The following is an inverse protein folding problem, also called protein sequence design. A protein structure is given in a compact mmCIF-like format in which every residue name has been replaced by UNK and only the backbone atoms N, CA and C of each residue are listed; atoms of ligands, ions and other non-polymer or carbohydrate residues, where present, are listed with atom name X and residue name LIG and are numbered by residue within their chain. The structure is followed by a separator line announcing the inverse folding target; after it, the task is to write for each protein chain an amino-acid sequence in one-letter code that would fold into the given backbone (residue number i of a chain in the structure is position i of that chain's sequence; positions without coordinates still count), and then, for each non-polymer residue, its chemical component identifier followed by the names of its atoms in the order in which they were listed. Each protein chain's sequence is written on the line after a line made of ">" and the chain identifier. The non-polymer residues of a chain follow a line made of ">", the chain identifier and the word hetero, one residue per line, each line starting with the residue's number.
data_IF_990144150160
#
_entry.id   IF_990144150160
#
_cell.length_a   1.000
_cell.length_b   1.000
_cell.length_c   1.000
_cell.angle_alpha   90.00
_cell.angle_beta   90.00
_cell.angle_gamma   90.00
#
_symmetry.space_group_name_H-M   'P 1'
#
loop_
_entity.id
_entity.type
_entity.pdbx_description
1 polymer ?
#
# COMPACT_ATOMS: atom_id res chain seq x y z
N UNK A 1 26.66 56.45 32.70
CA UNK A 1 26.76 54.66 32.46
C UNK A 1 25.70 54.31 32.43
N UNK A 2 24.97 54.13 30.91
CA UNK A 2 23.63 53.49 30.63
C UNK A 2 23.33 52.07 30.15
N UNK A 3 23.07 51.24 31.37
CA UNK A 3 22.20 50.07 31.43
C UNK A 3 21.68 49.62 30.10
N UNK A 4 21.97 48.76 28.97
CA UNK A 4 21.58 48.04 27.98
C UNK A 4 20.78 46.72 28.92
N UNK A 5 19.73 46.79 28.68
CA UNK A 5 18.59 45.79 29.42
C UNK A 5 18.70 44.62 27.39
N UNK A 6 19.07 43.55 27.49
CA UNK A 6 19.06 42.48 26.39
C UNK A 6 17.57 41.53 26.25
N UNK A 7 17.03 41.74 25.93
CA UNK A 7 15.41 41.32 25.90
C UNK A 7 15.75 39.92 25.22
N UNK A 8 16.02 38.59 25.82
CA UNK A 8 15.91 37.48 24.75
C UNK A 8 14.50 37.23 24.82
N UNK A 9 14.37 37.25 23.16
CA UNK A 9 12.95 36.60 22.88
C UNK A 9 13.12 35.27 22.56
N UNK A 10 12.11 34.24 23.32
CA UNK A 10 12.62 32.75 23.53
C UNK A 10 11.09 32.63 22.11
N UNK A 11 11.87 32.70 20.57
CA UNK A 11 10.75 31.89 19.78
C UNK A 11 10.36 30.41 20.13
N UNK A 12 9.34 30.03 20.56
CA UNK A 12 8.72 28.51 21.16
C UNK A 12 8.10 28.42 19.64
N UNK A 13 8.96 27.48 18.76
CA UNK A 13 8.32 26.81 17.66
C UNK A 13 7.58 26.02 18.36
N UNK A 14 6.11 26.10 18.14
CA UNK A 14 4.83 24.67 18.74
C UNK A 14 5.06 23.68 17.16
N UNK A 15 5.52 22.60 17.02
CA UNK A 15 5.77 21.77 16.33
C UNK A 15 4.22 21.31 16.60
N UNK A 16 3.44 21.43 15.66
CA UNK A 16 1.66 20.91 15.81
C UNK A 16 2.12 19.67 14.87
N UNK A 17 2.55 18.29 15.09
CA UNK A 17 2.81 17.09 15.36
C UNK A 17 1.36 16.66 14.76
N UNK A 18 1.08 16.28 13.48
CA UNK A 18 -0.03 16.11 12.75
C UNK A 18 -0.05 14.70 13.37
N UNK A 19 -1.13 14.20 14.21
CA UNK A 19 -1.25 12.81 15.18
C UNK A 19 -1.80 12.28 13.82
N UNK A 20 -0.91 11.34 13.62
CA UNK A 20 -1.72 10.37 12.22
C UNK A 20 -1.89 9.57 12.82
N UNK A 21 -3.56 9.29 12.90
CA UNK A 21 -4.10 6.98 13.78
C UNK A 21 -3.13 6.19 13.05
N UNK A 22 -2.31 5.92 14.33
CA UNK A 22 -1.05 4.56 14.66
C UNK A 22 -2.00 3.20 13.92
N UNK A 23 -1.52 2.84 13.12
CA UNK A 23 -2.31 1.68 12.85
C UNK A 23 -2.71 0.57 14.15
N UNK A 24 -3.47 -0.13 14.57
CA UNK A 24 -3.76 -0.68 15.58
C UNK A 24 -2.34 -1.99 15.43
N UNK A 25 -2.23 -2.11 17.17
CA UNK A 25 -1.36 -3.12 17.33
C UNK A 25 -1.34 -4.49 18.17
N UNK A 26 -2.39 -5.18 18.63
CA UNK A 26 -3.25 -5.78 19.08
C UNK A 26 -2.75 -7.04 19.45
N UNK A 27 -1.76 -7.61 18.54
CA UNK A 27 -2.16 -9.06 18.17
C UNK A 27 -0.49 -9.24 19.23
N UNK A 28 -0.60 -9.97 19.78
CA UNK A 28 0.92 -10.66 20.46
C UNK A 28 1.57 -11.40 19.72
N UNK A 29 2.60 -11.53 19.87
CA UNK A 29 3.73 -12.94 19.07
C UNK A 29 2.90 -14.32 18.92
N UNK A 30 2.10 -14.75 20.33
CA UNK A 30 1.79 -16.06 19.76
C UNK A 30 0.03 -15.81 18.85
N UNK A 31 -0.32 -14.74 19.41
CA UNK A 31 -1.50 -14.72 18.11
C UNK A 31 -1.00 -14.68 16.57
N UNK A 32 -0.07 -13.71 16.53
CA UNK A 32 0.26 -13.86 15.38
C UNK A 32 1.17 -15.03 14.46
N UNK A 33 1.93 -15.85 15.63
CA UNK A 33 2.35 -17.08 14.96
C UNK A 33 1.04 -18.45 14.92
N UNK A 34 -0.05 -18.74 16.22
CA UNK A 34 -1.01 -19.17 15.90
C UNK A 34 -2.07 -18.36 14.38
N UNK A 35 -2.15 -17.61 14.39
CA UNK A 35 -2.92 -17.04 13.07
C UNK A 35 -2.08 -17.93 11.65
N UNK A 36 -0.96 -17.45 11.55
CA UNK A 36 -0.09 -18.15 10.85
C UNK A 36 -0.07 -19.92 10.49
N UNK A 37 -0.07 -20.44 11.52
CA UNK A 37 -0.40 -21.91 11.71
C UNK A 37 -1.26 -22.39 11.17
N UNK A 38 -2.74 -21.35 11.71
CA UNK A 38 -4.52 -21.84 11.55
C UNK A 38 -4.57 -21.48 9.85
N UNK A 39 -4.05 -20.51 9.27
CA UNK A 39 -3.99 -20.01 7.61
C UNK A 39 -3.16 -21.39 7.14
N UNK A 40 -1.99 -21.70 7.15
CA UNK A 40 -1.38 -22.75 6.58
C UNK A 40 -2.19 -24.61 6.93
N UNK A 41 -2.86 -24.24 8.01
CA UNK A 41 -3.54 -25.85 7.86
C UNK A 41 -4.45 -25.45 7.60
N UNK A 42 -5.47 -24.61 7.11
CA UNK A 42 -6.80 -24.23 6.12
C UNK A 42 -6.43 -24.39 4.95
N UNK A 43 -5.36 -24.02 4.72
CA UNK A 43 -4.80 -24.12 2.87
C UNK A 43 -4.53 -25.63 2.94
N UNK A 44 -4.12 -26.61 3.41
CA UNK A 44 -3.45 -28.08 4.21
C UNK A 44 -4.74 -28.68 3.76
N UNK A 45 -5.85 -28.39 4.79
CA UNK A 45 -7.00 -29.30 4.33
C UNK A 45 -8.21 -29.17 3.18
N UNK A 46 -8.35 -27.63 2.86
CA UNK A 46 -9.31 -27.00 2.37
C UNK A 46 -8.73 -26.15 0.73
N UNK A 47 -7.55 -26.07 0.62
CA UNK A 47 -7.50 -25.89 -0.86
C UNK A 47 -7.17 -26.46 -1.81
N UNK A 48 -8.51 -26.68 -2.96
CA UNK A 48 -8.47 -27.52 -3.56
C UNK A 48 -7.46 -27.85 -4.62
N UNK A 49 -6.55 -26.80 -4.99
CA UNK A 49 -5.25 -26.71 -5.67
C UNK A 49 -4.09 -26.91 -5.24
N UNK A 50 -4.25 -27.56 -3.77
CA UNK A 50 -2.83 -28.25 -3.25
C UNK A 50 -2.27 -29.12 -3.45
N UNK A 51 -2.75 -29.90 -4.58
CA UNK A 51 -1.81 -30.69 -5.75
C UNK A 51 -1.18 -30.28 -6.23
N UNK A 52 -1.19 -28.77 -6.86
CA UNK A 52 -0.49 -28.39 -8.16
C UNK A 52 0.55 -27.52 -7.33
N UNK A 53 0.54 -26.88 -5.88
CA UNK A 53 1.76 -26.41 -5.17
C UNK A 53 2.24 -27.16 -4.82
N UNK A 54 3.90 -26.87 -5.16
CA UNK A 54 5.10 -27.52 -4.68
C UNK A 54 5.07 -27.24 -2.66
N UNK A 55 5.05 -28.39 -2.26
CA UNK A 55 5.02 -28.89 -1.14
C UNK A 55 6.28 -28.14 0.08
N UNK A 56 7.05 -28.66 -0.38
CA UNK A 56 8.31 -28.32 0.02
C UNK A 56 8.36 -26.78 0.20
N UNK A 57 8.04 -26.12 -1.17
CA UNK A 57 8.35 -24.63 -1.04
C UNK A 57 7.33 -23.86 0.12
N UNK A 58 5.94 -24.75 -0.22
CA UNK A 58 5.12 -23.88 0.70
C UNK A 58 5.11 -24.52 2.56
N UNK A 59 5.91 -24.78 2.60
CA UNK A 59 6.57 -25.58 4.01
C UNK A 59 7.61 -24.18 4.29
N UNK A 60 8.33 -24.03 3.27
CA UNK A 60 9.17 -23.21 3.48
C UNK A 60 9.01 -22.11 4.03
N UNK A 61 7.69 -20.84 2.50
CA UNK A 61 6.97 -20.03 2.99
C UNK A 61 6.49 -20.18 4.53
N UNK A 62 5.50 -21.18 5.05
CA UNK A 62 5.49 -21.50 6.26
C UNK A 62 6.12 -20.61 7.22
N UNK A 63 6.95 -21.29 7.25
CA UNK A 63 8.60 -21.35 8.28
C UNK A 63 8.57 -19.66 8.36
N UNK A 64 8.94 -19.02 7.01
CA UNK A 64 9.94 -17.53 7.04
C UNK A 64 8.46 -16.77 7.61
N UNK A 65 7.36 -17.47 7.36
CA UNK A 65 6.67 -16.16 7.63
C UNK A 65 6.17 -15.92 9.04
N UNK A 66 6.68 -17.37 9.79
CA UNK A 66 6.40 -17.45 11.18
C UNK A 66 7.59 -16.43 11.63
N UNK A 67 8.85 -16.43 11.12
CA UNK A 67 9.91 -15.59 11.54
C UNK A 67 9.36 -14.66 11.24
N UNK A 68 9.08 -13.82 10.07
CA UNK A 68 8.96 -12.43 9.53
C UNK A 68 7.67 -11.69 10.63
N UNK A 69 6.28 -12.64 10.99
CA UNK A 69 5.27 -12.41 11.92
C UNK A 69 5.51 -11.62 12.94
N UNK A 70 6.49 -11.95 13.75
CA UNK A 70 7.20 -11.43 15.07
C UNK A 70 7.92 -10.24 15.48
N UNK A 71 8.08 -9.69 13.55
CA UNK A 71 9.03 -8.28 13.64
C UNK A 71 8.46 -7.51 13.08
N UNK A 72 6.97 -7.99 13.18
CA UNK A 72 5.83 -6.53 12.49
C UNK A 72 5.64 -5.90 13.43
N UNK A 73 5.79 -4.35 13.45
CA UNK A 73 5.22 -3.46 14.34
C UNK A 73 4.13 -3.18 14.78
N UNK A 74 2.92 -3.78 13.84
CA UNK A 74 1.54 -3.51 13.99
C UNK A 74 0.52 -4.69 13.28
N UNK A 75 -0.74 -4.51 13.81
CA UNK A 75 -1.50 -5.75 13.14
C UNK A 75 -1.60 -5.96 11.41
N UNK A 76 -0.82 -4.39 10.73
CA UNK A 76 -1.07 -3.78 9.43
C UNK A 76 0.03 -4.80 8.89
N UNK A 77 0.93 -4.39 8.95
CA UNK A 77 2.27 -4.99 8.55
C UNK A 77 2.18 -6.93 9.43
N UNK A 78 1.49 -7.22 9.87
CA UNK A 78 1.40 -8.71 10.12
C UNK A 78 0.20 -9.41 9.23
N UNK A 79 -0.71 -8.60 8.91
CA UNK A 79 -1.63 -9.21 7.75
C UNK A 79 -0.97 -9.00 6.08
N UNK A 80 -0.24 -8.19 6.07
CA UNK A 80 0.21 -8.04 4.72
C UNK A 80 1.58 -9.10 4.94
N UNK A 81 2.03 -9.94 5.99
CA UNK A 81 2.95 -11.12 5.49
C UNK A 81 1.76 -12.35 5.32
N UNK A 82 0.56 -12.48 6.04
CA UNK A 82 -0.24 -13.16 5.52
C UNK A 82 -0.62 -12.51 4.16
N UNK A 83 -0.86 -11.77 3.43
CA UNK A 83 -1.65 -11.70 2.28
C UNK A 83 -0.15 -12.34 1.27
N UNK A 84 1.06 -12.00 1.47
CA UNK A 84 2.11 -12.61 0.97
C UNK A 84 2.20 -13.77 0.40
N UNK A 85 1.47 -14.60 1.91
CA UNK A 85 1.56 -15.87 1.88
C UNK A 85 0.91 -16.52 0.80
N UNK A 86 -0.26 -15.90 1.65
CA UNK A 86 -1.72 -15.97 0.42
C UNK A 86 -1.33 -15.78 -1.26
N UNK A 87 -0.27 -15.10 -1.83
CA UNK A 87 -0.22 -14.80 -2.91
C UNK A 87 0.77 -16.00 -3.74
N UNK A 88 1.31 -16.70 -2.89
CA UNK A 88 2.53 -17.48 -3.20
C UNK A 88 1.02 -18.95 -3.91
N UNK A 89 -0.72 -19.23 -3.08
CA UNK A 89 -0.82 -20.50 -4.06
C UNK A 89 -1.41 -20.14 -4.91
N UNK A 90 -1.24 -18.41 -5.96
CA UNK A 90 -1.21 -18.21 -7.38
C UNK A 90 -2.94 -18.90 -7.25
N UNK A 91 -3.98 -18.30 -6.26
CA UNK A 91 -5.28 -18.23 -6.85
C UNK A 91 -6.34 -17.12 -6.03
N UNK A 92 -6.89 -16.64 -7.03
CA UNK A 92 -7.60 -14.75 -6.86
C UNK A 92 -8.74 -14.88 -5.89
N UNK A 93 -8.89 -16.71 -5.50
CA UNK A 93 -10.19 -16.75 -4.99
C UNK A 93 -9.99 -16.77 -3.13
N UNK A 94 -8.84 -17.32 -3.00
CA UNK A 94 -8.15 -17.35 -1.77
C UNK A 94 -7.30 -15.94 -1.04
N UNK A 95 -8.50 -15.21 -0.13
CA UNK A 95 -7.60 -13.90 -0.02
C UNK A 95 -7.89 -14.03 1.65
N UNK A 96 -6.82 -12.78 1.75
CA UNK A 96 -6.26 -12.27 3.43
C UNK A 96 -7.67 -11.11 3.10
N UNK A 97 -8.66 -11.08 4.30
CA UNK A 97 -9.14 -9.62 4.73
C UNK A 97 -8.76 -9.09 6.11
N UNK A 98 -8.64 -8.00 6.03
CA UNK A 98 -8.36 -6.84 7.40
C UNK A 98 -9.84 -6.61 8.06
N UNK A 99 -9.35 -6.90 9.58
CA UNK A 99 -10.35 -6.19 10.31
C UNK A 99 -10.61 -4.80 10.03
N UNK A 100 -11.81 -4.70 10.56
CA UNK A 100 -11.91 -3.38 9.95
C UNK A 100 -11.67 -2.00 10.96
N UNK A 101 -10.92 -2.05 11.54
CA UNK A 101 -10.02 -1.56 12.15
C UNK A 101 -8.82 -0.92 11.18
N UNK A 102 -8.43 -1.69 10.28
CA UNK A 102 -7.25 -1.91 9.27
C UNK A 102 -7.57 -1.22 8.28
N UNK A 103 -8.68 -1.55 7.61
CA UNK A 103 -9.13 -1.55 6.49
C UNK A 103 -10.09 -0.27 6.49
N UNK A 104 -10.27 0.61 7.42
CA UNK A 104 -10.84 1.87 7.51
C UNK A 104 -9.82 2.87 7.27
N UNK A 105 -8.97 2.69 7.69
CA UNK A 105 -7.73 3.41 7.40
C UNK A 105 -6.29 3.06 6.50
N UNK A 106 -6.93 2.42 5.32
CA UNK A 106 -6.47 1.80 3.97
C UNK A 106 -7.23 2.74 2.93
N UNK A 107 -6.16 3.63 2.16
CA UNK A 107 -6.61 4.60 1.42
C UNK A 107 -5.97 4.23 -0.21
N UNK A 108 -6.99 3.79 -1.35
CA UNK A 108 -6.10 3.77 -2.56
C UNK A 108 -6.24 4.79 -3.72
N UNK A 109 -7.45 5.67 -3.10
CA UNK A 109 -7.83 6.39 -4.39
C UNK A 109 -7.76 8.00 -4.21
N UNK A 110 -7.65 8.22 -2.73
CA UNK A 110 -8.05 9.41 -2.05
C UNK A 110 -7.00 10.08 -1.80
N UNK A 111 -6.51 11.51 -2.16
CA UNK A 111 -5.14 12.09 -1.58
C UNK A 111 -5.99 13.51 -1.37
N UNK A 112 -6.81 14.22 -0.31
CA UNK A 112 -7.39 15.76 -0.19
C UNK A 112 -8.31 15.86 -1.52
N UNK A 113 -7.44 16.75 -2.30
CA UNK A 113 -7.82 17.75 -3.41
C UNK A 113 -7.15 17.21 -4.87
N UNK A 114 -6.92 15.59 -4.56
CA UNK A 114 -6.71 14.78 -5.51
C UNK A 114 -7.69 13.00 -5.42
N UNK A 115 -8.36 13.27 -6.28
CA UNK A 115 -8.92 11.48 -6.60
C UNK A 115 -8.69 10.46 -7.40
N UNK A 116 -7.52 9.79 -7.35
CA UNK A 116 -6.84 9.20 -8.81
C UNK A 116 -7.22 7.75 -8.98
N UNK A 117 -7.86 7.28 -9.85
CA UNK A 117 -7.90 5.81 -10.65
C UNK A 117 -7.53 5.44 -11.52
N UNK A 118 -7.02 4.41 -10.97
CA UNK A 118 -5.88 3.69 -12.23
C UNK A 118 -6.26 2.47 -12.76
N UNK A 119 -5.85 2.35 -14.18
CA UNK A 119 -6.21 1.38 -14.69
C UNK A 119 -4.57 1.01 -15.27
N UNK A 120 -4.46 -0.42 -15.61
CA UNK A 120 -3.47 -1.09 -16.14
C UNK A 120 -3.41 -0.64 -17.58
N UNK A 121 -3.08 -0.64 -18.72
CA UNK A 121 -2.85 -0.20 -20.07
C UNK A 121 -1.31 -0.65 -20.27
N UNK A 122 -1.46 -1.97 -20.93
CA UNK A 122 -0.35 -2.46 -21.71
C UNK A 122 0.60 -2.84 -20.74
N UNK A 123 0.67 -2.88 -19.77
CA UNK A 123 1.56 -3.05 -18.00
C UNK A 123 1.86 -1.80 -17.54
N UNK A 124 1.01 -0.36 -18.11
CA UNK A 124 1.51 0.88 -17.57
C UNK A 124 0.37 0.75 -16.67
N UNK A 125 0.48 2.18 -15.58
CA UNK A 125 -0.20 2.46 -14.88
C UNK A 125 -0.82 3.79 -15.12
N UNK A 126 -2.21 3.91 -15.95
CA UNK A 126 -2.62 5.10 -16.56
C UNK A 126 -3.53 5.44 -15.76
N UNK A 127 -3.72 6.85 -15.28
CA UNK A 127 -4.59 7.55 -15.02
C UNK A 127 -6.65 7.93 -15.52
N UNK A 128 -6.85 7.18 -15.09
CA UNK A 128 -8.26 7.07 -15.36
C UNK A 128 -9.59 7.79 -15.14
N UNK A 129 -9.45 8.37 -14.03
CA UNK A 129 -10.18 9.62 -13.45
C UNK A 129 -9.61 10.14 -12.46
N UNK A 130 -9.55 11.65 -12.52
CA UNK A 130 -9.59 13.20 -11.40
C UNK A 130 -10.65 13.54 -11.08
N UNK A 131 -10.30 14.40 -9.96
CA UNK A 131 -11.64 15.26 -9.77
C UNK A 131 -11.55 16.23 -10.66
N UNK A 132 -12.71 16.93 -11.30
CA UNK A 132 -12.83 18.16 -11.81
C UNK A 132 -11.84 18.81 -11.78
N UNK A 133 -11.67 19.65 -10.46
CA UNK A 133 -10.71 20.71 -10.49
C UNK A 133 -8.91 20.27 -10.61
N UNK A 134 -8.80 18.74 -11.13
CA UNK A 134 -7.76 18.37 -11.00
C UNK A 134 -7.14 18.17 -12.83
N UNK A 135 -7.60 18.20 -13.38
CA UNK A 135 -7.76 17.71 -14.81
C UNK A 135 -6.88 18.70 -15.68
N UNK A 136 -6.70 19.83 -15.43
CA UNK A 136 -5.38 20.48 -16.15
C UNK A 136 -4.44 20.28 -15.73
N UNK A 137 -4.19 19.98 -14.44
CA UNK A 137 -2.62 19.39 -13.48
C UNK A 137 -2.84 18.01 -13.65
N UNK A 138 -3.51 17.14 -13.77
CA UNK A 138 -3.27 15.63 -13.74
C UNK A 138 -4.42 15.32 -14.90
N UNK A 139 -4.25 15.75 -16.51
CA UNK A 139 -4.55 15.12 -17.48
C UNK A 139 -5.37 13.49 -17.62
N UNK A 140 -6.25 13.24 -18.00
CA UNK A 140 -6.93 11.99 -18.10
C UNK A 140 -5.85 11.26 -19.28
N UNK A 141 -5.79 10.15 -19.12
CA UNK A 141 -4.83 9.17 -19.70
C UNK A 141 -3.25 9.37 -19.37
N UNK A 142 -2.72 10.40 -18.19
CA UNK A 142 -1.96 10.14 -18.16
C UNK A 142 -1.23 9.40 -17.74
N UNK A 143 -0.03 9.07 -17.94
CA UNK A 143 0.98 7.46 -17.53
C UNK A 143 1.82 7.88 -15.61
N UNK A 144 1.60 7.07 -14.70
CA UNK A 144 2.50 6.90 -13.63
C UNK A 144 3.52 6.54 -13.96
N UNK A 145 4.88 7.53 -14.28
CA UNK A 145 6.52 7.07 -14.81
C UNK A 145 7.26 6.18 -13.73
N UNK A 146 6.90 7.08 -12.38
CA UNK A 146 7.55 6.63 -11.16
C UNK A 146 7.17 6.82 -9.71
N UNK A 147 7.21 6.20 -9.15
CA UNK A 147 6.36 6.22 -7.57
C UNK A 147 7.78 6.59 -6.93
N UNK A 148 7.87 7.67 -5.53
CA UNK A 148 9.13 7.58 -4.72
C UNK A 148 10.78 7.41 -5.32
N UNK A 149 10.60 8.23 -7.01
CA UNK A 149 11.90 7.74 -7.25
C UNK A 149 12.14 6.89 -7.85
N UNK A 150 11.34 6.03 -7.90
CA UNK A 150 11.68 4.23 -8.32
C UNK A 150 11.22 4.12 -9.62
N UNK A 151 11.60 3.72 -11.26
CA UNK A 151 10.48 3.27 -11.98
C UNK A 151 9.20 2.61 -11.60
N UNK A 152 7.70 2.89 -12.25
CA UNK A 152 6.47 2.26 -11.58
C UNK A 152 6.35 1.17 -11.42
N UNK A 153 7.42 0.35 -12.89
CA UNK A 153 7.12 -1.80 -13.05
C UNK A 153 7.69 -1.97 -11.68
N UNK A 154 9.34 -1.07 -11.56
CA UNK A 154 10.03 -1.61 -10.20
C UNK A 154 8.92 -1.45 -8.78
N UNK A 155 8.48 -0.54 -8.52
CA UNK A 155 7.73 -0.22 -7.53
C UNK A 155 6.76 -1.07 -7.44
N UNK A 156 6.07 -1.42 -8.39
CA UNK A 156 5.26 -2.53 -8.30
C UNK A 156 5.47 -4.17 -7.93
N UNK A 157 6.35 -4.36 -8.43
CA UNK A 157 7.21 -5.95 -8.69
C UNK A 157 7.56 -6.05 -7.08
N UNK A 158 8.17 -4.92 -6.50
CA UNK A 158 8.83 -4.39 -5.22
C UNK A 158 8.03 -4.33 -3.87
N UNK A 159 7.04 -3.73 -4.19
CA UNK A 159 5.75 -3.28 -3.19
C UNK A 159 4.38 -3.85 -3.44
N UNK A 160 4.34 -4.30 -4.24
CA UNK A 160 2.86 -4.15 -4.29
C UNK A 160 2.71 -5.64 -4.87
N UNK A 161 3.19 -6.06 -6.00
CA UNK A 161 3.07 -7.42 -6.88
C UNK A 161 3.23 -8.47 -5.73
N UNK A 162 3.92 -8.70 -5.07
CA UNK A 162 4.22 -9.47 -3.29
C UNK A 162 2.70 -9.91 -3.00
N UNK A 163 1.99 -9.10 -3.28
CA UNK A 163 0.72 -9.30 -1.85
C UNK A 163 -0.21 -9.19 -2.69
N UNK A 164 -0.54 -9.60 -3.99
CA UNK A 164 -1.86 -9.84 -4.78
C UNK A 164 -1.88 -11.30 -4.94
N UNK A 165 -2.98 -12.10 -4.61
CA UNK A 165 -3.66 -12.95 -4.87
C UNK A 165 -4.12 -12.92 -5.61
N UNK A 166 -3.88 -13.92 -6.93
CA UNK A 166 -4.28 -14.23 -8.24
C UNK A 166 -3.79 -15.20 -9.33
N UNK A 167 -4.58 -15.94 -10.19
CA UNK A 167 -4.59 -17.07 -10.36
C UNK A 167 -3.94 -16.63 -12.11
N UNK A 168 -3.70 -15.62 -12.68
CA UNK A 168 -3.15 -15.13 -13.83
C UNK A 168 -2.37 -14.25 -13.64
N UNK A 169 -1.67 -13.90 -14.53
CA UNK A 169 -0.64 -12.58 -14.77
C UNK A 169 -1.50 -11.21 -14.87
N UNK A 170 -2.37 -11.29 -15.79
CA UNK A 170 -3.00 -10.74 -16.10
C UNK A 170 -4.10 -9.73 -15.21
N UNK A 171 -4.93 -10.74 -14.07
CA UNK A 171 -5.40 -10.22 -12.98
C UNK A 171 -4.49 -9.45 -12.25
N UNK A 172 -3.17 -10.56 -11.74
CA UNK A 172 -2.09 -9.67 -11.18
C UNK A 172 -1.70 -8.56 -11.54
N UNK A 173 -1.05 -8.49 -12.87
CA UNK A 173 -0.96 -6.85 -13.29
C UNK A 173 -1.99 -5.86 -13.12
N UNK A 174 -3.53 -6.09 -13.07
CA UNK A 174 -4.24 -4.96 -13.29
C UNK A 174 -4.73 -4.66 -11.42
N UNK A 175 -4.36 -5.79 -10.78
CA UNK A 175 -4.73 -5.92 -9.06
C UNK A 175 -3.09 -4.77 -8.73
N UNK A 176 -2.27 -5.00 -9.35
CA UNK A 176 -0.59 -4.06 -8.89
C UNK A 176 -0.98 -3.01 -8.95
N UNK A 177 -2.08 -2.53 -10.56
CA UNK A 177 -2.26 -1.27 -10.86
C UNK A 177 -2.88 -0.69 -10.22
N UNK A 178 -3.77 -1.06 -9.82
CA UNK A 178 -5.11 -0.76 -9.02
C UNK A 178 -4.59 -0.23 -7.44
N UNK A 179 -3.94 -1.03 -7.22
CA UNK A 179 -3.32 -0.83 -5.68
C UNK A 179 -2.08 -0.31 -5.40
N UNK A 180 -1.73 0.34 -6.65
CA UNK A 180 -0.49 0.99 -6.81
C UNK A 180 0.30 2.08 -5.91
N UNK A 181 -0.92 3.00 -5.63
CA UNK A 181 -0.97 3.79 -4.51
C UNK A 181 -1.50 3.58 -3.42
N UNK A 182 -1.68 2.82 -3.07
CA UNK A 182 -2.38 1.96 -1.76
C UNK A 182 -1.47 2.63 -0.95
N UNK A 183 -2.47 3.19 0.41
CA UNK A 183 -1.87 3.14 1.66
C UNK A 183 -2.31 3.44 2.72
N UNK A 184 -1.14 4.18 4.08
CA UNK A 184 -2.22 4.50 5.39
C UNK A 184 -2.43 5.85 5.14
N UNK A 185 -3.74 6.48 6.09
CA UNK A 185 -4.03 7.46 5.72
C UNK A 185 -2.82 8.44 6.16
N UNK A 186 -2.98 9.35 5.54
CA UNK A 186 -1.87 10.63 5.81
C UNK A 186 -0.17 10.34 5.28
N UNK A 187 -0.29 8.72 4.70
CA UNK A 187 0.77 8.59 4.10
C UNK A 187 1.16 9.24 2.61
N UNK A 188 2.09 9.55 2.42
CA UNK A 188 2.58 10.19 1.19
C UNK A 188 3.50 9.31 0.19
N UNK A 189 2.90 9.86 -1.23
CA UNK A 189 3.90 9.65 -2.20
C UNK A 189 4.43 10.78 -2.90
N UNK A 190 5.67 10.35 -3.61
CA UNK A 190 5.54 11.56 -4.69
C UNK A 190 5.71 11.06 -6.28
N UNK A 191 5.35 10.84 -6.75
CA UNK A 191 5.02 10.07 -8.25
C UNK A 191 5.42 11.02 -9.62
N UNK A 192 5.92 11.11 -10.84
CA UNK A 192 6.08 11.29 -11.81
C UNK A 192 5.05 10.99 -12.89
N UNK A 193 4.15 12.04 -13.58
CA UNK A 193 3.82 11.35 -14.76
C UNK A 193 3.93 12.04 -15.53
N UNK A 194 3.71 11.40 -16.96
CA UNK A 194 3.84 11.75 -18.43
C UNK A 194 2.45 12.08 -19.06
N UNK A 195 1.88 12.87 -19.24
CA UNK A 195 0.82 13.42 -20.00
C UNK A 195 0.72 12.71 -21.39
N UNK A 196 -0.28 13.20 -21.69
CA UNK A 196 -0.89 12.52 -23.44
C UNK A 196 -0.11 13.52 -23.92
N UNK A 197 0.28 14.37 -23.66
CA UNK A 197 1.06 15.48 -24.94
C UNK A 197 2.34 15.58 -24.41
N UNK A 198 3.35 14.27 -23.57
CA UNK A 198 4.66 14.17 -23.71
C UNK A 198 5.27 15.01 -22.15
N UNK A 199 4.36 15.82 -21.51
CA UNK A 199 4.56 16.56 -20.80
C UNK A 199 4.88 15.71 -19.62
N UNK A 200 6.52 16.28 -18.66
CA UNK A 200 6.38 15.26 -17.37
C UNK A 200 6.25 16.32 -16.17
N UNK A 201 5.38 16.38 -15.07
CA UNK A 201 4.81 16.88 -13.90
C UNK A 201 5.05 15.72 -12.52
N UNK A 202 5.65 16.54 -11.97
CA UNK A 202 5.93 15.98 -10.21
C UNK A 202 4.43 15.82 -9.68
N UNK A 203 3.98 15.47 -8.92
CA UNK A 203 2.89 15.34 -7.86
C UNK A 203 3.21 14.85 -6.81
N UNK A 204 2.86 15.82 -5.71
CA UNK A 204 3.00 14.93 -3.91
C UNK A 204 1.65 15.21 -3.44
N UNK A 205 1.44 13.53 -3.49
CA UNK A 205 -0.02 13.12 -2.65
C UNK A 205 -0.08 12.67 -1.59
N UNK A 206 -0.50 13.07 -0.59
CA UNK A 206 -1.13 12.88 0.87
C UNK A 206 -2.25 11.98 0.30
N UNK A 207 -2.60 10.84 1.08
CA UNK A 207 -4.14 10.30 1.40
C UNK A 207 -4.70 11.04 2.55
N UNK A 208 -5.75 11.26 2.20
CA UNK A 208 -6.52 12.24 2.77
C UNK A 208 -8.31 11.92 2.56
N UNK A 209 -9.30 11.99 3.22
CA UNK A 209 -10.34 12.25 2.22
C UNK A 209 -10.73 13.51 1.35
N UNK A 210 -11.72 12.87 0.01
CA UNK A 210 -11.67 13.84 -0.67
C UNK A 210 -12.52 14.98 -0.91
N UNK A 211 -12.21 16.27 -0.75
CA UNK A 211 -13.32 17.27 -0.54
C UNK A 211 -14.27 17.51 -1.14
N UNK A 212 -13.98 16.63 -3.04
CA UNK A 212 -14.71 16.19 -4.18
C UNK A 212 -15.52 15.05 -4.32
N UNK A 213 -16.56 14.63 -4.72
CA UNK A 213 -17.58 13.67 -5.12
C UNK A 213 -17.28 12.94 -6.45
#
# INVERSE_FOLDING_TARGET
>A
MKSFTLYFAIFACLLAGTAHAQMPSTLSNTEKIYGVSKFWQEVNYNFVYLNLIDRAAWDSVYKVTIERVQQTKDDYTYYQELEKMCAFLGDGHTNVYYPQAISQQLMTTMFGTYRLFLTNFDGKAIITRVNPSKKEEVPVGSEIITVNGMPTAAYMQQFVTPYVCSSTDYVRQNESVYRLLRGEMGQTFVIEIKTPAGIKRTLTLTHALSDEQ
#
